data_IF_751414599713
#
_entry.id   IF_751414599713
#
_cell.length_a   1.000
_cell.length_b   1.000
_cell.length_c   1.000
_cell.angle_alpha   90.00
_cell.angle_beta   90.00
_cell.angle_gamma   90.00
#
_symmetry.space_group_name_H-M   'P 1'
#
loop_
_entity.id
_entity.type
_entity.pdbx_description
1 polymer ?
#
# COMPACT_ATOMS: atom_id res chain seq x y z
N UNK A 1 -8.01 -13.57 -17.15
CA UNK A 1 -6.48 -13.69 -17.24
C UNK A 1 -5.75 -14.87 -16.61
N UNK A 2 -4.76 -15.05 -17.28
CA UNK A 2 -3.87 -16.04 -17.61
C UNK A 2 -3.53 -16.48 -16.11
N UNK A 3 -3.43 -18.03 -15.60
CA UNK A 3 -2.70 -18.30 -14.54
C UNK A 3 -1.03 -17.57 -14.14
N UNK A 4 -0.52 -17.40 -13.84
CA UNK A 4 0.23 -16.75 -13.35
C UNK A 4 0.99 -15.21 -14.21
N UNK A 5 -0.37 -14.68 -14.81
CA UNK A 5 -0.18 -13.66 -16.00
C UNK A 5 -0.71 -12.40 -15.38
N UNK A 6 -1.33 -12.36 -14.44
CA UNK A 6 -2.08 -11.57 -13.41
C UNK A 6 -1.74 -9.88 -14.09
N UNK A 7 -0.23 -9.94 -12.94
CA UNK A 7 0.27 -8.54 -12.73
C UNK A 7 0.31 -7.92 -14.58
N UNK A 8 1.02 -9.10 -15.49
CA UNK A 8 1.53 -8.12 -16.46
C UNK A 8 0.10 -7.96 -17.67
N UNK A 9 -1.07 -8.94 -17.15
CA UNK A 9 -2.73 -8.90 -17.72
C UNK A 9 -2.75 -7.54 -17.58
N UNK A 10 -3.20 -6.95 -16.03
CA UNK A 10 -3.56 -5.87 -15.64
C UNK A 10 -2.12 -4.53 -16.02
N UNK A 11 -1.45 -4.96 -16.17
CA UNK A 11 0.13 -3.54 -16.13
C UNK A 11 -0.92 -3.48 -17.75
N UNK A 12 -1.01 -3.87 -18.86
CA UNK A 12 -1.61 -4.09 -19.95
C UNK A 12 -3.18 -3.39 -20.15
N UNK A 13 -3.61 -3.86 -19.38
CA UNK A 13 -4.84 -2.68 -19.55
C UNK A 13 -4.38 -1.43 -18.84
N UNK A 14 -3.69 -1.40 -18.00
CA UNK A 14 -3.78 0.22 -16.79
C UNK A 14 -3.36 0.58 -18.58
N UNK A 15 -1.86 0.33 -18.76
CA UNK A 15 -1.35 1.08 -20.11
C UNK A 15 -2.65 1.48 -21.24
N UNK A 16 -3.07 0.79 -21.76
CA UNK A 16 -4.62 1.46 -22.73
C UNK A 16 -5.04 2.19 -21.95
N UNK A 17 -5.04 2.75 -20.82
CA UNK A 17 -5.96 3.75 -20.14
C UNK A 17 -5.37 5.11 -20.47
N UNK A 18 -5.94 5.99 -21.07
CA UNK A 18 -5.24 7.99 -20.96
C UNK A 18 -4.83 8.10 -20.06
N UNK A 19 -6.08 7.98 -18.71
CA UNK A 19 -5.50 8.77 -17.95
C UNK A 19 -4.44 8.20 -16.76
N UNK A 20 -4.40 6.46 -16.75
CA UNK A 20 -3.23 6.15 -16.57
C UNK A 20 -1.66 6.69 -17.35
N UNK A 21 -1.85 6.47 -18.17
CA UNK A 21 -0.81 6.73 -18.86
C UNK A 21 -0.35 8.89 -18.46
N UNK A 22 -1.22 9.32 -18.34
CA UNK A 22 -1.04 11.28 -18.24
C UNK A 22 -0.47 10.93 -16.53
N UNK A 23 -1.10 9.89 -15.21
CA UNK A 23 -0.72 10.15 -14.17
C UNK A 23 0.81 9.42 -14.32
N UNK A 24 1.15 8.43 -15.11
CA UNK A 24 2.49 8.09 -15.60
C UNK A 24 3.53 8.93 -15.46
N UNK A 25 3.31 10.08 -16.36
CA UNK A 25 4.02 11.19 -17.04
C UNK A 25 4.27 12.14 -15.64
N UNK A 26 3.03 12.27 -15.06
CA UNK A 26 3.18 13.46 -14.10
C UNK A 26 4.09 13.02 -12.78
N UNK A 27 3.75 11.44 -12.32
CA UNK A 27 5.02 10.86 -11.65
C UNK A 27 6.77 10.96 -12.20
N UNK A 28 6.32 10.70 -13.36
CA UNK A 28 8.09 10.49 -14.51
C UNK A 28 8.75 11.91 -14.81
N UNK A 29 7.82 13.27 -14.85
CA UNK A 29 8.23 14.16 -14.38
C UNK A 29 8.90 14.82 -13.11
N UNK A 30 8.25 14.09 -12.24
CA UNK A 30 8.85 14.33 -10.51
C UNK A 30 10.35 13.47 -10.53
N UNK A 31 10.70 12.65 -11.24
CA UNK A 31 11.56 11.85 -11.05
C UNK A 31 11.35 9.86 -10.26
N UNK A 32 9.82 10.07 -10.46
CA UNK A 32 9.11 8.98 -9.76
C UNK A 32 8.83 7.92 -10.72
N UNK A 33 8.29 6.60 -10.28
CA UNK A 33 7.95 5.71 -11.43
C UNK A 33 6.27 5.06 -10.71
N UNK A 34 4.99 5.18 -11.55
CA UNK A 34 3.98 4.91 -11.89
C UNK A 34 3.86 3.40 -12.14
N UNK A 35 3.71 2.28 -11.25
CA UNK A 35 3.82 0.61 -11.55
C UNK A 35 2.79 0.40 -10.76
N UNK A 36 1.83 -0.78 -11.46
CA UNK A 36 0.59 -1.02 -10.70
C UNK A 36 0.64 -1.70 -9.33
N UNK A 37 2.31 -1.97 -9.01
CA UNK A 37 2.95 -2.69 -7.81
C UNK A 37 2.39 -1.26 -6.84
N UNK A 38 3.00 0.08 -7.11
CA UNK A 38 2.67 1.42 -6.40
C UNK A 38 1.29 1.30 -5.63
N UNK A 39 0.70 1.20 -6.56
CA UNK A 39 -1.11 0.95 -5.95
C UNK A 39 -1.21 0.04 -4.52
N UNK A 40 -0.61 -1.01 -4.97
CA UNK A 40 -0.31 -2.47 -3.46
C UNK A 40 0.41 -1.38 -2.48
N UNK A 41 1.35 -0.28 -2.75
CA UNK A 41 1.82 -0.08 -1.99
C UNK A 41 1.12 1.04 -0.90
N UNK A 42 0.25 1.84 -2.03
CA UNK A 42 -0.39 2.76 -1.34
C UNK A 42 -1.74 2.26 -0.84
N UNK A 43 -2.36 0.80 -0.72
CA UNK A 43 -2.96 0.26 -0.06
C UNK A 43 -2.58 -0.31 1.19
N UNK A 44 -1.46 -1.00 1.19
CA UNK A 44 -1.18 -1.55 2.46
C UNK A 44 -0.61 -0.38 3.23
N UNK A 45 -0.21 0.98 3.27
CA UNK A 45 0.16 2.15 3.33
C UNK A 45 -1.11 2.55 3.98
N UNK A 46 -2.16 3.22 3.33
CA UNK A 46 -3.30 3.81 4.05
C UNK A 46 -4.26 2.69 5.18
N UNK A 47 -4.28 1.15 4.84
CA UNK A 47 -4.79 0.49 5.71
C UNK A 47 -4.11 0.22 6.89
N UNK A 48 -2.83 0.51 7.24
CA UNK A 48 -2.16 0.40 8.26
C UNK A 48 -2.35 1.62 9.00
N UNK A 49 -2.01 3.18 8.33
CA UNK A 49 -1.93 4.77 8.90
C UNK A 49 -2.92 5.59 8.91
N UNK A 50 -4.17 4.75 8.25
CA UNK A 50 -5.08 5.62 7.23
C UNK A 50 -6.20 4.74 8.83
N UNK A 51 -6.23 3.54 8.08
CA UNK A 51 -7.46 2.47 8.86
C UNK A 51 -7.19 1.66 10.04
N UNK A 52 -6.05 1.77 10.76
CA UNK A 52 -5.22 0.93 11.94
C UNK A 52 -5.73 -0.05 11.87
N UNK A 53 -5.67 -0.87 10.36
CA UNK A 53 -6.14 -2.44 10.51
C UNK A 53 -4.64 -3.15 10.89
N UNK A 54 -4.31 -4.19 11.54
CA UNK A 54 -3.62 -5.05 11.84
C UNK A 54 -2.72 -5.74 10.46
N UNK A 55 -1.53 -5.63 10.66
CA UNK A 55 -0.52 -6.51 9.28
C UNK A 55 -0.73 -7.95 9.16
N UNK A 56 -1.56 -8.57 9.92
CA UNK A 56 -1.82 -9.71 9.45
C UNK A 56 -3.46 -9.59 8.76
N UNK A 57 -4.43 -8.98 8.96
CA UNK A 57 -5.36 -9.02 8.67
C UNK A 57 -5.01 -8.34 7.28
N UNK A 58 -4.39 -7.30 6.78
CA UNK A 58 -3.84 -6.65 5.70
C UNK A 58 -3.10 -7.94 4.41
N UNK A 59 -2.21 -8.30 5.27
CA UNK A 59 -1.64 -9.78 4.69
C UNK A 59 -2.19 -10.44 3.86
N UNK A 60 -3.24 -10.74 4.56
CA UNK A 60 -4.24 -12.26 4.61
C UNK A 60 -5.39 -11.42 3.78
N UNK A 61 -5.81 -10.42 3.58
CA UNK A 61 -6.13 -9.56 2.66
C UNK A 61 -5.44 -9.58 1.11
N UNK A 62 -4.26 -9.25 1.11
CA UNK A 62 -3.41 -9.01 -0.12
C UNK A 62 -3.00 -10.49 -0.76
N UNK A 63 -3.28 -11.99 0.19
CA UNK A 63 -2.99 -12.54 0.03
C UNK A 63 -0.91 -12.91 0.13
N UNK A 64 -0.92 -12.69 1.03
CA UNK A 64 0.46 -12.96 1.19
C UNK A 64 0.52 -13.39 3.35
N UNK A 65 1.83 -14.39 3.46
CA UNK A 65 2.24 -14.31 4.43
C UNK A 65 2.82 -13.50 4.89
N UNK A 66 2.69 -13.40 6.90
CA UNK A 66 2.67 -12.11 7.23
C UNK A 66 3.92 -11.20 7.93
N UNK A 67 5.27 -12.65 7.27
CA UNK A 67 6.65 -12.44 7.32
C UNK A 67 6.49 -11.38 5.66
N UNK A 68 5.99 -12.08 4.15
CA UNK A 68 6.02 -11.18 3.08
C UNK A 68 6.02 -10.02 3.24
N UNK A 69 4.58 -9.31 3.98
CA UNK A 69 3.82 -8.32 3.63
C UNK A 69 4.94 -7.80 4.82
N UNK A 70 4.91 -7.79 5.91
CA UNK A 70 6.23 -7.32 6.55
C UNK A 70 7.58 -6.94 5.79
N UNK A 71 7.95 -7.61 5.39
CA UNK A 71 9.42 -7.15 4.86
C UNK A 71 9.57 -6.25 3.42
N UNK A 72 7.75 -6.40 2.90
CA UNK A 72 7.85 -5.47 1.50
C UNK A 72 6.98 -4.33 2.12
N UNK A 73 6.59 -4.04 3.46
CA UNK A 73 5.87 -2.85 4.04
C UNK A 73 6.06 -2.44 5.08
N UNK A 74 7.29 -2.81 6.02
CA UNK A 74 7.60 -2.46 7.24
C UNK A 74 8.50 -0.93 7.31
N UNK A 75 8.75 -1.13 6.24
CA UNK A 75 9.84 0.00 5.88
C UNK A 75 9.15 1.77 5.82
N UNK A 76 8.07 1.79 5.88
CA UNK A 76 7.11 2.58 6.20
C UNK A 76 6.69 3.38 7.30
N UNK A 77 6.96 2.01 8.55
CA UNK A 77 6.80 2.82 9.92
C UNK A 77 8.02 2.93 10.47
N UNK A 78 7.78 4.40 10.36
CA UNK A 78 8.93 5.42 11.20
C UNK A 78 8.68 5.34 12.62
N UNK A 79 9.55 6.46 13.54
CA UNK A 79 9.44 6.70 14.89
C UNK A 79 7.97 7.39 15.00
N UNK A 80 7.58 8.59 13.96
CA UNK A 80 6.33 9.16 14.13
C UNK A 80 5.04 8.70 13.59
N UNK A 81 5.59 7.58 13.05
CA UNK A 81 3.93 6.63 13.00
C UNK A 81 4.04 5.71 14.28
N UNK A 82 5.27 5.55 15.19
CA UNK A 82 5.19 4.71 16.41
C UNK A 82 4.36 5.59 17.28
N UNK A 83 4.76 6.86 17.41
CA UNK A 83 4.37 8.06 18.35
C UNK A 83 3.40 8.11 18.46
N UNK A 84 2.80 8.36 16.67
CA UNK A 84 1.08 8.58 16.25
C UNK A 84 0.16 7.47 16.69
N UNK A 85 0.43 6.32 16.81
CA UNK A 85 -0.11 4.89 17.22
C UNK A 85 -0.33 4.98 18.82
N UNK A 86 0.30 5.47 19.64
CA UNK A 86 0.51 5.30 20.76
C UNK A 86 -0.40 6.58 21.26
N UNK A 87 -0.17 7.72 20.76
CA UNK A 87 -1.61 9.19 21.23
C UNK A 87 -2.55 8.63 20.96
N UNK A 88 -2.94 7.80 19.99
CA UNK A 88 -4.17 7.10 19.50
C UNK A 88 -4.71 6.41 20.14
N UNK A 89 -3.84 5.55 20.71
CA UNK A 89 -3.88 3.98 21.67
C UNK A 89 -4.41 4.86 22.95
N UNK A 90 -3.72 6.12 23.74
CA UNK A 90 -3.82 6.61 24.35
C UNK A 90 -5.31 7.40 24.93
N UNK A 91 -5.52 8.08 23.82
CA UNK A 91 -6.89 8.45 23.59
C UNK A 91 -7.91 7.63 23.82
N UNK A 92 -8.00 7.13 22.74
CA UNK A 92 -8.89 5.35 23.26
C UNK A 92 -9.40 4.71 24.73
N UNK A 93 -7.87 4.82 25.15
CA UNK A 93 -8.12 4.32 26.36
C UNK A 93 -8.98 5.35 27.85
N UNK A 94 -8.47 6.66 26.90
CA UNK A 94 -9.08 7.65 27.80
C UNK A 94 -10.94 8.04 27.59
N UNK A 95 -11.20 7.52 26.03
CA UNK A 95 -12.72 7.88 25.87
C UNK A 95 -13.53 7.02 26.12
N UNK A 96 -12.84 5.69 26.61
CA UNK A 96 -13.59 3.79 27.25
C UNK A 96 -14.16 4.02 28.84
#
# INVERSE_FOLDING_TARGET
>A
MRVGFAGNDIRQYLHRRPLWNKLRQDYEAKGEKLLPYSCRHGYAHRAHVICDLPPKVVAAAMGHSVQTHLAAYSRWCGDDVVDDAFAKAEQRFLAA
#
